data_IF_878909991088
#
_entry.id   IF_878909991088
#
_cell.length_a   1.000
_cell.length_b   1.000
_cell.length_c   1.000
_cell.angle_alpha   90.00
_cell.angle_beta   90.00
_cell.angle_gamma   90.00
#
_symmetry.space_group_name_H-M   'P 1'
#
loop_
_entity.id
_entity.type
_entity.pdbx_description
1 polymer ?
#
# COMPACT_ATOMS: atom_id res chain seq x y z
N UNK A 1 8.08 -39.86 12.37
CA UNK A 1 9.26 -39.28 12.54
C UNK A 1 9.82 -39.25 10.98
N UNK A 2 9.88 -38.56 10.08
CA UNK A 2 10.61 -38.30 9.26
C UNK A 2 11.91 -38.04 8.93
N UNK A 3 12.77 -39.12 8.71
CA UNK A 3 14.29 -38.89 9.05
C UNK A 3 14.74 -38.24 7.61
N UNK A 4 14.29 -37.92 6.62
CA UNK A 4 14.90 -37.49 5.17
C UNK A 4 15.79 -36.49 5.78
N UNK A 5 17.19 -36.71 4.75
CA UNK A 5 17.72 -35.38 5.69
C UNK A 5 18.86 -35.74 6.90
N UNK A 6 18.26 -36.88 7.48
CA UNK A 6 19.19 -37.35 8.91
C UNK A 6 20.76 -38.07 8.45
N UNK A 7 21.63 -37.37 7.87
CA UNK A 7 23.09 -38.39 7.99
C UNK A 7 23.67 -38.67 9.06
N UNK A 8 23.69 -40.09 9.55
CA UNK A 8 24.36 -40.29 10.55
C UNK A 8 25.91 -40.78 10.26
N UNK A 9 26.48 -40.58 10.41
CA UNK A 9 28.15 -41.13 10.54
C UNK A 9 28.92 -42.30 11.59
N UNK A 10 28.56 -42.95 11.75
CA UNK A 10 29.52 -43.96 12.82
C UNK A 10 31.13 -44.28 12.32
N UNK A 11 31.89 -44.18 13.10
CA UNK A 11 33.34 -44.21 13.02
C UNK A 11 33.81 -45.09 14.01
N UNK A 12 34.47 -46.34 12.93
CA UNK A 12 34.63 -47.68 13.59
C UNK A 12 36.04 -47.82 13.96
N UNK A 13 36.62 -49.15 14.56
CA UNK A 13 37.60 -49.69 15.13
C UNK A 13 38.79 -49.40 13.99
N UNK A 14 38.22 -49.62 12.70
CA UNK A 14 39.74 -49.72 11.84
C UNK A 14 39.94 -48.05 11.42
N UNK A 15 38.99 -47.04 12.18
CA UNK A 15 39.18 -45.77 11.63
C UNK A 15 38.32 -45.12 10.67
N UNK A 16 37.67 -45.85 10.19
CA UNK A 16 36.78 -45.11 8.97
C UNK A 16 35.59 -44.94 9.24
N UNK A 17 35.50 -44.03 8.88
CA UNK A 17 33.90 -43.59 8.89
C UNK A 17 32.82 -44.13 7.84
N UNK A 18 31.86 -44.24 8.52
CA UNK A 18 31.01 -45.22 7.20
C UNK A 18 29.21 -44.80 7.92
N UNK A 19 28.42 -44.30 6.54
CA UNK A 19 26.99 -43.69 6.66
C UNK A 19 26.40 -45.17 7.47
N UNK A 20 25.89 -44.81 8.70
CA UNK A 20 24.87 -45.82 9.68
C UNK A 20 23.20 -44.92 9.27
N UNK A 21 22.70 -46.45 8.89
CA UNK A 21 21.48 -46.18 8.16
C UNK A 21 20.18 -46.20 10.15
N UNK A 22 19.47 -44.98 10.09
CA UNK A 22 19.17 -45.06 11.75
C UNK A 22 17.41 -45.39 11.32
N UNK A 23 16.66 -46.05 12.33
CA UNK A 23 15.25 -46.62 12.11
C UNK A 23 14.42 -45.16 13.61
N UNK A 24 13.49 -44.63 13.40
CA UNK A 24 12.64 -44.60 14.24
C UNK A 24 12.77 -44.51 15.79
N UNK A 25 13.07 -45.94 15.89
CA UNK A 25 13.02 -46.68 17.30
C UNK A 25 13.95 -46.50 18.02
N UNK A 26 15.40 -46.41 17.35
CA UNK A 26 16.77 -46.08 17.75
C UNK A 26 17.04 -44.35 18.39
N UNK A 27 15.17 -43.68 17.92
CA UNK A 27 15.43 -42.45 18.49
C UNK A 27 14.83 -42.44 19.72
N UNK A 28 15.05 -41.69 20.86
CA UNK A 28 14.49 -40.89 21.97
C UNK A 28 14.47 -39.60 22.22
N UNK A 29 13.34 -39.52 22.78
CA UNK A 29 13.68 -37.61 23.58
C UNK A 29 12.75 -36.55 22.75
N UNK A 30 12.64 -37.29 21.45
CA UNK A 30 11.61 -36.43 20.22
C UNK A 30 10.10 -36.41 21.32
N UNK A 31 9.57 -35.15 20.50
CA UNK A 31 8.23 -35.30 20.73
C UNK A 31 7.82 -34.35 19.89
N UNK A 32 6.75 -34.72 18.96
CA UNK A 32 6.39 -33.87 18.17
C UNK A 32 4.47 -33.05 18.30
N UNK A 33 4.74 -33.52 19.37
CA UNK A 33 3.14 -32.51 19.79
C UNK A 33 3.78 -31.52 20.76
N UNK A 34 5.02 -31.12 21.31
CA UNK A 34 5.23 -30.03 22.14
C UNK A 34 5.93 -29.22 21.48
N UNK A 35 5.17 -27.38 21.30
CA UNK A 35 6.46 -26.67 20.37
C UNK A 35 7.50 -26.02 21.44
N UNK A 36 8.60 -26.83 21.28
CA UNK A 36 9.63 -26.42 21.88
C UNK A 36 11.16 -26.04 21.11
N UNK A 37 11.23 -24.94 21.14
CA UNK A 37 12.47 -24.35 19.88
C UNK A 37 13.53 -25.40 19.62
N UNK A 38 13.90 -25.96 20.52
CA UNK A 38 15.04 -27.17 20.21
C UNK A 38 14.24 -28.28 21.18
N UNK A 39 15.14 -29.78 20.94
CA UNK A 39 14.63 -31.02 21.54
C UNK A 39 16.32 -31.79 21.38
N UNK A 40 16.74 -32.63 22.46
CA UNK A 40 17.49 -33.09 22.57
C UNK A 40 17.30 -34.62 22.49
N UNK A 41 17.68 -34.73 21.01
CA UNK A 41 17.44 -36.54 20.10
C UNK A 41 18.53 -37.47 20.61
N UNK A 42 18.20 -38.26 21.32
CA UNK A 42 19.26 -39.28 21.54
C UNK A 42 19.86 -40.24 20.51
N UNK A 43 20.58 -40.69 19.58
CA UNK A 43 20.57 -41.86 18.75
C UNK A 43 20.65 -42.75 20.18
N UNK A 44 20.16 -43.92 19.74
CA UNK A 44 21.14 -45.08 20.51
C UNK A 44 21.11 -46.08 19.04
N UNK A 45 22.34 -47.22 19.01
CA UNK A 45 22.86 -48.01 17.86
C UNK A 45 23.80 -48.81 18.76
N UNK A 46 23.78 -50.30 19.05
CA UNK A 46 24.47 -50.83 19.66
C UNK A 46 24.97 -50.21 21.13
N UNK A 47 23.87 -49.73 21.32
CA UNK A 47 24.21 -49.34 22.72
C UNK A 47 24.79 -48.32 23.32
N UNK A 48 25.52 -47.68 22.10
CA UNK A 48 26.06 -46.48 21.71
C UNK A 48 25.50 -45.34 21.81
N UNK A 49 25.22 -44.14 22.69
CA UNK A 49 24.33 -43.28 22.43
C UNK A 49 25.24 -42.03 21.68
N UNK A 50 24.42 -40.92 21.31
CA UNK A 50 24.80 -39.62 20.69
C UNK A 50 23.12 -39.10 20.86
N UNK A 51 23.56 -37.82 21.60
CA UNK A 51 22.42 -36.66 21.47
C UNK A 51 22.91 -35.58 20.69
N UNK A 52 21.62 -34.80 20.25
CA UNK A 52 21.91 -33.93 19.26
C UNK A 52 20.92 -32.85 19.91
N UNK A 53 20.70 -32.02 19.48
CA UNK A 53 19.81 -30.77 19.18
C UNK A 53 19.29 -30.88 17.98
N UNK A 54 17.85 -30.84 17.84
CA UNK A 54 16.69 -30.55 17.14
C UNK A 54 15.99 -29.02 16.85
N UNK A 55 16.00 -28.50 15.75
CA UNK A 55 14.85 -27.41 16.06
C UNK A 55 13.88 -28.01 15.08
N UNK A 56 12.60 -27.68 15.81
CA UNK A 56 10.95 -27.96 15.33
C UNK A 56 11.15 -26.69 14.48
N UNK A 57 10.26 -27.20 13.30
CA UNK A 57 10.04 -25.96 12.34
C UNK A 57 8.44 -25.64 12.87
N UNK A 58 7.77 -24.90 12.88
CA UNK A 58 6.58 -24.79 13.14
C UNK A 58 5.93 -24.71 11.81
N UNK A 59 6.55 -24.79 10.84
CA UNK A 59 5.67 -24.83 9.73
C UNK A 59 6.37 -26.04 8.69
N UNK A 60 5.34 -26.45 7.83
CA UNK A 60 5.89 -27.87 6.90
C UNK A 60 6.26 -27.21 5.18
N UNK A 61 6.90 -27.67 5.10
CA UNK A 61 7.27 -27.07 3.64
C UNK A 61 7.91 -28.41 2.46
N UNK A 62 7.05 -28.21 1.57
CA UNK A 62 7.18 -29.34 -0.01
C UNK A 62 7.26 -28.22 -1.12
N UNK A 63 8.61 -28.35 -1.66
CA UNK A 63 9.53 -27.98 -3.04
C UNK A 63 9.59 -26.76 -2.77
N UNK A 64 9.96 -26.05 -1.38
CA UNK A 64 9.75 -24.45 -1.41
C UNK A 64 8.78 -24.03 -1.09
N UNK A 65 7.13 -24.59 -1.08
CA UNK A 65 5.99 -23.98 -0.70
C UNK A 65 5.89 -24.20 0.55
N UNK A 66 5.06 -23.51 1.51
CA UNK A 66 4.84 -23.73 2.45
C UNK A 66 3.68 -24.48 2.60
N UNK A 67 3.24 -25.84 3.46
CA UNK A 67 2.01 -26.63 3.37
C UNK A 67 1.16 -26.67 4.56
N UNK A 68 1.76 -26.10 5.33
CA UNK A 68 1.27 -26.37 6.71
C UNK A 68 2.02 -25.04 7.99
N UNK A 69 0.95 -24.53 8.49
CA UNK A 69 1.38 -23.93 9.91
C UNK A 69 0.65 -24.23 10.87
N UNK A 70 1.56 -24.56 11.72
CA UNK A 70 1.47 -25.63 13.06
C UNK A 70 0.55 -24.46 13.92
N UNK A 71 -0.31 -24.81 14.63
CA UNK A 71 -0.97 -24.30 15.56
C UNK A 71 -0.25 -23.89 17.35
N UNK A 72 -0.20 -22.93 17.65
CA UNK A 72 0.54 -23.11 19.14
C UNK A 72 1.22 -22.30 19.66
N UNK A 73 2.00 -21.19 18.03
CA UNK A 73 2.90 -20.52 18.02
C UNK A 73 2.49 -19.32 18.23
N UNK A 74 3.22 -18.22 18.91
CA UNK A 74 3.01 -16.96 18.48
C UNK A 74 3.84 -15.76 17.41
N UNK A 75 5.19 -16.48 17.40
CA UNK A 75 6.18 -15.95 16.56
C UNK A 75 6.58 -17.12 15.55
N UNK A 76 6.88 -16.81 14.24
CA UNK A 76 7.27 -18.32 13.23
C UNK A 76 8.43 -17.64 12.76
N UNK A 77 10.05 -18.08 12.58
CA UNK A 77 11.02 -17.47 11.10
C UNK A 77 10.60 -18.46 10.61
N UNK A 78 10.42 -18.32 8.66
CA UNK A 78 10.36 -19.05 8.05
C UNK A 78 11.76 -19.80 7.88
N UNK A 79 12.02 -21.28 7.26
CA UNK A 79 13.23 -21.79 6.89
C UNK A 79 13.55 -21.10 5.55
N UNK A 80 14.66 -21.24 5.39
CA UNK A 80 15.55 -20.53 4.09
C UNK A 80 14.62 -21.63 3.05
N UNK A 81 14.25 -22.71 3.27
CA UNK A 81 13.59 -23.59 1.84
C UNK A 81 12.65 -23.04 1.35
N UNK A 82 11.65 -21.74 2.12
CA UNK A 82 10.03 -21.59 1.66
C UNK A 82 10.72 -20.37 0.62
N UNK A 83 10.46 -20.45 -0.63
CA UNK A 83 9.81 -19.82 -1.76
C UNK A 83 8.58 -19.36 -2.11
N UNK A 84 7.64 -19.89 -1.22
CA UNK A 84 6.25 -19.26 -1.82
C UNK A 84 5.22 -19.58 -0.70
N UNK A 85 4.95 -18.71 0.29
CA UNK A 85 3.66 -19.01 1.31
C UNK A 85 2.29 -18.51 0.39
N UNK A 86 1.38 -19.98 0.11
CA UNK A 86 0.12 -19.73 -0.43
C UNK A 86 -0.65 -19.15 0.01
N UNK A 87 -1.57 -19.03 -1.20
CA UNK A 87 -3.10 -18.79 -0.70
C UNK A 87 -3.95 -18.63 0.79
N UNK A 88 -3.89 -17.71 1.28
CA UNK A 88 -4.77 -18.22 3.13
C UNK A 88 -3.94 -18.72 3.74
N UNK A 89 -2.36 -18.62 3.86
CA UNK A 89 -1.79 -20.03 4.59
C UNK A 89 -1.46 -19.28 6.06
N UNK A 90 -1.93 -18.17 6.32
CA UNK A 90 -1.60 -17.92 7.62
C UNK A 90 -3.47 -16.96 8.19
N UNK A 91 -4.06 -17.19 7.04
CA UNK A 91 -5.50 -16.78 7.09
C UNK A 91 -6.21 -16.93 8.88
N UNK A 92 -6.59 -15.98 9.62
CA UNK A 92 -7.00 -16.21 11.10
C UNK A 92 -6.26 -16.27 11.95
N UNK A 93 -5.08 -16.57 11.47
CA UNK A 93 -4.15 -17.28 12.55
C UNK A 93 -3.94 -16.29 13.67
N UNK A 94 -3.24 -16.77 14.73
CA UNK A 94 -2.74 -15.69 16.30
C UNK A 94 -1.53 -15.54 16.44
N UNK A 95 -0.71 -15.77 15.18
CA UNK A 95 0.63 -15.56 15.08
C UNK A 95 0.90 -14.10 15.08
N UNK A 96 1.67 -13.50 16.09
CA UNK A 96 1.61 -11.67 15.97
C UNK A 96 3.36 -11.47 15.54
N UNK A 97 4.06 -12.23 15.16
CA UNK A 97 5.56 -11.87 14.47
C UNK A 97 5.29 -13.41 13.27
N UNK A 98 5.67 -12.89 12.16
CA UNK A 98 6.26 -13.83 10.72
C UNK A 98 7.90 -13.12 10.33
N UNK A 99 9.05 -14.18 11.16
CA UNK A 99 10.11 -13.75 10.24
C UNK A 99 10.18 -14.32 8.65
N UNK A 100 10.50 -13.77 7.60
CA UNK A 100 10.56 -13.89 6.28
C UNK A 100 12.15 -14.31 6.06
N UNK A 101 12.13 -15.62 5.08
CA UNK A 101 13.20 -15.86 4.74
C UNK A 101 13.53 -14.69 3.51
N UNK A 102 14.70 -14.46 3.37
CA UNK A 102 15.61 -14.23 2.13
C UNK A 102 16.13 -15.11 1.04
N UNK A 103 14.56 -15.09 0.46
CA UNK A 103 14.84 -16.66 -0.54
C UNK A 103 13.19 -16.75 -0.44
N UNK A 104 12.27 -16.12 0.00
CA UNK A 104 11.03 -16.23 -0.28
C UNK A 104 10.72 -14.94 -2.01
N UNK A 105 10.00 -15.38 -2.67
CA UNK A 105 9.58 -15.13 -3.93
C UNK A 105 8.34 -14.79 -4.27
N UNK A 106 7.21 -15.30 -3.39
CA UNK A 106 5.70 -15.07 -3.50
C UNK A 106 4.92 -15.06 -2.16
N UNK A 107 4.00 -14.21 -2.56
CA UNK A 107 2.96 -14.49 -1.24
C UNK A 107 1.62 -14.38 -1.54
N UNK A 108 0.48 -15.52 -1.55
CA UNK A 108 -0.38 -15.59 -2.06
C UNK A 108 -1.81 -14.90 -1.77
N UNK A 109 -2.58 -14.69 -2.04
CA UNK A 109 -4.06 -14.33 -1.95
C UNK A 109 -4.53 -14.43 -0.59
N UNK A 110 -4.91 -13.22 0.33
CA UNK A 110 -4.75 -13.69 1.74
C UNK A 110 -3.88 -14.46 2.72
N UNK A 111 -2.93 -14.30 2.29
CA UNK A 111 -2.07 -15.49 3.14
C UNK A 111 -2.39 -14.86 4.41
N UNK A 112 -2.19 -13.30 5.08
CA UNK A 112 -2.83 -12.92 6.08
C UNK A 112 -4.33 -12.48 6.86
N UNK A 113 -4.65 -13.05 6.14
CA UNK A 113 -5.81 -12.39 5.84
C UNK A 113 -6.66 -12.67 7.56
N UNK A 114 -6.91 -11.63 8.03
CA UNK A 114 -7.34 -11.58 9.59
C UNK A 114 -6.53 -11.72 10.63
N UNK A 115 -5.45 -11.90 10.69
CA UNK A 115 -4.07 -12.56 11.35
C UNK A 115 -4.18 -11.32 12.49
N UNK A 116 -3.54 -11.89 13.59
CA UNK A 116 -2.98 -11.19 14.80
C UNK A 116 -1.41 -10.44 14.35
N UNK A 117 -1.07 -10.52 13.11
CA UNK A 117 -0.03 -10.22 13.30
C UNK A 117 0.72 -9.02 13.50
N UNK A 118 1.77 -8.11 13.65
CA UNK A 118 1.86 -6.87 14.34
C UNK A 118 2.60 -5.93 13.23
N UNK A 119 4.11 -7.03 13.52
CA UNK A 119 5.26 -6.28 11.94
C UNK A 119 4.96 -7.08 10.93
N UNK A 120 5.84 -6.66 9.76
CA UNK A 120 6.56 -7.32 8.66
C UNK A 120 7.16 -6.50 7.97
N UNK A 121 8.22 -7.31 7.88
CA UNK A 121 9.35 -6.85 6.96
C UNK A 121 9.35 -7.81 5.69
N UNK A 122 9.40 -7.25 4.62
CA UNK A 122 9.32 -8.14 3.13
C UNK A 122 11.31 -8.58 2.98
N UNK A 123 11.49 -9.42 2.22
CA UNK A 123 12.73 -9.77 2.01
C UNK A 123 13.43 -8.94 0.53
N UNK A 124 14.01 -9.21 -0.12
CA UNK A 124 14.66 -8.35 -1.15
C UNK A 124 14.25 -9.20 -2.12
N UNK A 125 14.44 -10.44 -2.29
CA UNK A 125 13.90 -11.46 -3.00
C UNK A 125 12.29 -12.22 -3.46
N UNK A 126 11.33 -11.17 -2.98
CA UNK A 126 9.87 -11.16 -2.92
C UNK A 126 9.70 -10.26 -4.29
N UNK A 127 8.78 -10.93 -5.44
CA UNK A 127 8.72 -10.76 -7.04
C UNK A 127 7.29 -10.45 -7.08
N UNK A 128 6.49 -11.72 -5.83
CA UNK A 128 4.90 -11.13 -6.41
C UNK A 128 3.84 -11.09 -4.81
N UNK A 129 3.79 -10.04 -4.97
CA UNK A 129 2.60 -10.10 -3.74
C UNK A 129 1.06 -10.67 -4.34
N UNK A 130 -0.07 -11.24 -4.06
CA UNK A 130 -1.38 -10.92 -4.62
C UNK A 130 -2.10 -10.14 -3.41
N UNK A 131 -3.20 -10.28 -3.41
CA UNK A 131 -4.20 -8.96 -3.57
C UNK A 131 -4.98 -9.39 -1.83
N UNK A 132 -5.12 -8.36 -0.66
CA UNK A 132 -6.13 -8.62 0.23
C UNK A 132 -5.18 -9.45 1.43
N UNK A 133 -3.75 -8.98 1.13
CA UNK A 133 -3.00 -9.92 1.95
C UNK A 133 -2.94 -10.06 3.41
N UNK A 134 -3.38 -8.55 4.13
CA UNK A 134 -3.33 -8.08 5.34
C UNK A 134 -4.99 -7.33 5.33
N UNK A 135 -5.96 -7.43 4.91
CA UNK A 135 -7.42 -7.60 4.73
C UNK A 135 -7.78 -8.06 6.85
N UNK A 136 -7.79 -7.03 7.43
CA UNK A 136 -8.46 -6.93 8.65
C UNK A 136 -7.71 -7.20 9.51
N UNK A 137 -6.30 -7.14 8.89
CA UNK A 137 -4.88 -7.89 10.17
C UNK A 137 -5.00 -6.00 11.01
N UNK A 138 -6.13 -6.16 12.02
CA UNK A 138 -6.37 -4.65 13.06
C UNK A 138 -5.28 -4.69 13.80
N UNK A 139 -4.26 -5.26 14.18
CA UNK A 139 -2.91 -5.22 15.02
C UNK A 139 -2.09 -4.85 13.99
N UNK A 140 -1.90 -5.27 13.04
CA UNK A 140 -0.84 -5.07 12.06
C UNK A 140 -0.61 -3.32 12.33
N UNK A 141 1.07 -3.00 12.94
CA UNK A 141 1.26 -1.71 13.52
C UNK A 141 2.47 -1.47 12.25
N UNK A 142 3.13 -1.89 11.70
CA UNK A 142 4.05 -1.74 10.57
C UNK A 142 4.75 -2.90 9.60
N UNK A 143 4.48 -2.60 8.37
CA UNK A 143 4.55 -3.17 7.07
C UNK A 143 5.99 -2.25 6.65
N UNK A 144 6.97 -2.94 6.07
CA UNK A 144 7.79 -2.86 5.75
C UNK A 144 8.60 -3.29 4.35
N UNK A 145 8.00 -2.66 2.68
CA UNK A 145 8.26 -3.06 1.44
C UNK A 145 9.75 -2.68 0.59
N UNK A 146 10.33 -1.53 1.72
CA UNK A 146 10.76 -0.93 0.96
C UNK A 146 12.31 -1.31 0.52
N UNK A 147 12.81 -2.53 1.11
CA UNK A 147 13.99 -3.34 -0.29
C UNK A 147 12.97 -3.97 -0.96
N UNK A 148 11.81 -4.50 -1.38
CA UNK A 148 11.49 -5.20 -2.56
C UNK A 148 11.53 -4.29 -3.71
N UNK A 149 11.89 -5.07 -4.85
CA UNK A 149 11.67 -4.29 -6.05
C UNK A 149 10.04 -4.52 -7.04
N UNK A 150 8.89 -4.49 -5.63
CA UNK A 150 7.43 -4.22 -6.24
C UNK A 150 7.29 -3.20 -7.31
N UNK A 151 6.36 -3.16 -7.77
CA UNK A 151 6.36 -2.15 -8.62
C UNK A 151 4.84 -1.45 -8.92
N UNK A 152 4.32 -2.66 -8.26
CA UNK A 152 2.29 -2.46 -7.66
C UNK A 152 2.55 -3.10 -6.69
N UNK A 153 1.99 -2.08 -5.40
CA UNK A 153 0.99 -2.56 -4.17
C UNK A 153 -0.56 -2.84 -4.66
N UNK A 154 -0.69 -4.36 -4.43
CA UNK A 154 -1.94 -5.04 -5.18
C UNK A 154 -3.09 -4.53 -4.13
N UNK A 155 -4.15 -4.92 -5.04
CA UNK A 155 -5.67 -4.39 -4.66
C UNK A 155 -5.95 -5.30 -3.05
N UNK A 156 -7.16 -4.05 -2.06
CA UNK A 156 -7.10 -4.69 -1.02
C UNK A 156 -6.09 -5.06 0.19
N UNK A 157 -4.41 -4.83 0.04
CA UNK A 157 -3.43 -5.11 0.77
C UNK A 157 -3.73 -4.94 2.26
N UNK A 158 -4.27 -3.45 2.30
CA UNK A 158 -3.91 -3.05 3.91
C UNK A 158 -5.81 -2.92 4.84
N UNK A 159 -6.67 -3.17 3.71
CA UNK A 159 -8.20 -2.91 4.02
C UNK A 159 -8.35 -3.25 5.37
N UNK A 160 -8.70 -1.91 6.24
CA UNK A 160 -9.27 -2.32 7.63
C UNK A 160 -8.18 -2.86 8.59
N UNK A 161 -6.70 -2.53 8.09
CA UNK A 161 -5.81 -3.11 8.66
C UNK A 161 -5.44 -1.85 9.64
N UNK A 162 -5.37 -2.07 10.92
CA UNK A 162 -4.26 -1.15 11.63
C UNK A 162 -3.00 -0.54 11.13
N UNK A 163 -2.49 -0.54 10.44
CA UNK A 163 -1.21 -0.02 10.09
C UNK A 163 -1.13 1.34 10.66
N UNK A 164 0.12 1.63 11.45
CA UNK A 164 0.59 3.25 11.65
C UNK A 164 1.79 3.54 10.83
N UNK A 165 2.50 2.78 10.23
CA UNK A 165 3.80 2.35 9.47
C UNK A 165 3.77 1.35 7.98
N UNK A 166 3.80 2.35 6.82
CA UNK A 166 4.30 1.92 6.11
C UNK A 166 5.34 2.20 5.15
N UNK A 167 6.49 1.17 4.72
CA UNK A 167 7.41 2.11 4.02
C UNK A 167 7.28 1.22 2.36
N UNK A 168 7.35 1.97 1.59
CA UNK A 168 6.85 1.84 0.40
C UNK A 168 7.65 1.34 -0.47
N UNK A 169 8.29 0.45 -1.34
CA UNK A 169 9.54 0.41 -2.37
C UNK A 169 9.62 1.69 -3.06
N UNK A 170 11.13 2.08 -3.82
CA UNK A 170 11.19 3.33 -4.59
C UNK A 170 10.92 2.59 -5.59
N UNK A 171 11.05 1.34 -6.35
CA UNK A 171 10.11 1.38 -7.52
C UNK A 171 8.82 0.78 -8.21
N UNK A 172 8.08 1.15 -6.75
CA UNK A 172 6.61 1.42 -7.08
C UNK A 172 6.10 1.79 -8.59
N UNK A 173 5.32 1.56 -8.99
CA UNK A 173 4.56 2.86 -9.93
C UNK A 173 2.99 2.85 -9.81
N UNK A 174 2.31 1.85 -8.76
CA UNK A 174 1.15 1.91 -9.06
C UNK A 174 0.49 1.23 -7.29
N UNK A 175 -0.53 1.93 -7.35
CA UNK A 175 -1.00 1.93 -5.92
C UNK A 175 -2.57 1.68 -6.08
N UNK A 176 -2.88 0.11 -5.90
CA UNK A 176 -4.04 -0.21 -6.74
C UNK A 176 -5.62 0.21 -5.49
N UNK A 177 -6.47 -0.35 -6.58
CA UNK A 177 -7.68 -0.52 -5.71
C UNK A 177 -7.77 -0.51 -4.19
N UNK A 178 -8.52 -0.09 -3.17
CA UNK A 178 -8.24 -0.34 -2.11
C UNK A 178 -7.21 -0.61 -1.09
N UNK A 179 -6.35 -0.11 -1.75
CA UNK A 179 -5.05 -0.59 -1.18
C UNK A 179 -4.43 -0.36 0.25
N UNK A 180 -5.16 1.41 0.99
CA UNK A 180 -5.31 1.46 2.64
C UNK A 180 -6.82 1.86 2.25
N UNK A 181 -7.78 1.33 2.05
CA UNK A 181 -9.12 1.44 2.40
C UNK A 181 -9.37 0.91 3.63
N UNK A 182 -9.80 2.52 4.67
CA UNK A 182 -10.25 2.49 6.10
C UNK A 182 -8.81 1.76 6.95
N UNK A 183 -7.86 2.17 6.52
CA UNK A 183 -6.39 3.06 7.41
C UNK A 183 -6.78 3.25 8.19
N UNK A 184 -7.85 3.50 9.42
CA UNK A 184 -7.79 4.97 10.57
C UNK A 184 -6.80 5.26 11.13
N UNK A 185 -5.26 4.09 11.50
CA UNK A 185 -4.68 4.66 12.42
C UNK A 185 -3.13 4.90 11.71
N UNK A 186 -3.34 4.95 9.85
CA UNK A 186 -2.02 5.55 8.89
C UNK A 186 -2.41 7.26 9.08
N UNK A 187 -1.60 7.83 9.38
CA UNK A 187 -1.43 9.22 9.81
C UNK A 187 -0.79 9.81 8.56
N UNK A 188 0.39 9.22 8.11
CA UNK A 188 1.33 9.56 7.19
C UNK A 188 1.98 8.27 6.41
N UNK A 189 2.11 8.41 4.96
CA UNK A 189 2.12 8.06 3.82
C UNK A 189 3.74 8.60 2.71
N UNK A 190 4.82 8.08 2.60
CA UNK A 190 5.57 8.77 1.48
C UNK A 190 5.31 7.83 0.01
N UNK A 191 4.66 8.59 -0.61
CA UNK A 191 4.04 7.80 -2.06
C UNK A 191 5.84 8.01 -2.76
N UNK A 192 6.14 6.70 -3.34
CA UNK A 192 7.62 7.06 -4.27
C UNK A 192 7.48 7.97 -5.40
N UNK A 193 8.40 8.63 -6.13
CA UNK A 193 8.48 9.84 -7.08
C UNK A 193 8.09 8.74 -8.12
N UNK A 194 8.11 7.36 -8.79
CA UNK A 194 7.86 7.08 -9.43
C UNK A 194 6.63 5.96 -9.72
N UNK A 195 5.65 6.72 -8.77
CA UNK A 195 4.19 6.40 -8.87
C UNK A 195 3.44 7.29 -9.95
N UNK A 196 2.88 6.30 -10.50
CA UNK A 196 1.87 6.94 -11.79
C UNK A 196 0.26 7.02 -11.64
N UNK A 197 0.09 5.74 -11.10
CA UNK A 197 -1.70 5.36 -10.51
C UNK A 197 -1.75 5.13 -9.38
N UNK A 198 -2.47 5.74 -8.61
CA UNK A 198 -3.17 6.02 -7.12
C UNK A 198 -4.57 5.43 -8.26
N UNK A 199 -5.08 3.72 -7.51
CA UNK A 199 -6.57 3.52 -7.69
C UNK A 199 -7.67 3.59 -6.96
N UNK A 200 -8.61 3.07 -7.59
CA UNK A 200 -10.37 2.98 -7.01
C UNK A 200 -9.89 3.04 -5.60
N UNK A 201 -10.26 4.05 -5.19
CA UNK A 201 -10.51 4.17 -3.32
C UNK A 201 -9.19 3.76 -2.38
N UNK A 202 -8.38 3.74 -2.82
CA UNK A 202 -6.95 3.75 -2.64
C UNK A 202 -6.62 3.89 -1.17
N UNK A 203 -7.53 5.04 -0.85
CA UNK A 203 -7.28 5.67 0.65
C UNK A 203 -8.60 6.31 1.21
N UNK A 204 -9.63 5.32 0.87
CA UNK A 204 -10.91 6.12 1.43
C UNK A 204 -11.18 5.69 2.94
N UNK A 205 -11.34 6.48 3.41
CA UNK A 205 -11.73 6.52 4.55
C UNK A 205 -10.59 6.10 5.37
N UNK A 206 -9.18 6.86 4.82
CA UNK A 206 -7.81 6.58 5.55
C UNK A 206 -8.18 7.65 7.04
N UNK A 207 -7.11 7.27 7.62
CA UNK A 207 -6.49 8.06 8.41
C UNK A 207 -5.49 8.71 8.27
N UNK A 208 -5.29 9.53 7.33
CA UNK A 208 -4.21 10.57 7.02
C UNK A 208 -4.43 11.39 6.92
N UNK A 209 -3.02 12.13 7.66
CA UNK A 209 -3.28 13.80 7.87
C UNK A 209 -3.39 14.45 6.40
N UNK A 210 -1.61 14.18 6.46
CA UNK A 210 -1.30 15.20 4.66
C UNK A 210 -0.69 13.91 3.49
N UNK A 211 -0.53 14.46 2.60
CA UNK A 211 -0.37 13.40 1.30
C UNK A 211 0.72 14.47 0.35
N UNK A 212 1.84 13.71 0.40
CA UNK A 212 2.70 14.56 -0.99
C UNK A 212 2.42 13.47 -2.00
N UNK A 213 1.73 14.08 -3.49
CA UNK A 213 1.36 13.37 -4.51
C UNK A 213 3.09 13.68 -5.67
N UNK A 214 3.72 13.18 -6.12
CA UNK A 214 4.43 13.26 -7.02
C UNK A 214 4.07 13.68 -8.72
N UNK A 215 4.80 14.69 -8.61
CA UNK A 215 4.13 15.35 -9.84
C UNK A 215 4.13 14.54 -10.86
N UNK A 216 4.61 13.76 -11.28
CA UNK A 216 4.76 12.64 -12.54
C UNK A 216 3.77 11.91 -12.75
N UNK A 217 2.91 11.89 -11.72
CA UNK A 217 1.68 11.12 -11.49
C UNK A 217 0.56 11.53 -12.78
N UNK A 218 -0.30 10.45 -13.30
CA UNK A 218 -0.94 10.37 -14.34
C UNK A 218 -2.30 10.11 -14.19
N UNK A 219 -2.72 9.42 -13.09
CA UNK A 219 -4.11 8.83 -12.81
C UNK A 219 -3.97 9.05 -10.96
N UNK A 220 -4.99 9.47 -11.19
CA UNK A 220 -5.98 9.52 -9.43
C UNK A 220 -7.02 9.03 -9.93
N UNK A 221 -7.53 7.68 -8.84
CA UNK A 221 -8.77 7.23 -9.64
C UNK A 221 -9.78 7.39 -9.14
N UNK A 222 -11.43 7.17 -9.05
CA UNK A 222 -12.45 8.06 -8.43
C UNK A 222 -12.50 7.37 -6.87
N UNK A 223 -12.84 8.24 -6.43
CA UNK A 223 -13.02 7.91 -4.78
C UNK A 223 -11.50 8.14 -4.14
N UNK A 224 -10.29 7.99 -4.52
CA UNK A 224 -9.00 7.59 -3.98
C UNK A 224 -9.13 8.06 -3.13
N UNK A 225 -9.23 9.23 -2.04
CA UNK A 225 -9.33 10.22 -0.81
C UNK A 225 -10.36 10.35 -0.49
N UNK A 226 -11.56 9.48 -0.42
CA UNK A 226 -13.07 9.91 -0.73
C UNK A 226 -13.34 9.56 0.67
N UNK A 227 -13.99 10.68 1.90
CA UNK A 227 -14.04 10.77 3.42
C UNK A 227 -12.82 10.36 3.87
N UNK A 228 -11.58 11.15 3.75
CA UNK A 228 -10.35 11.42 4.96
C UNK A 228 -10.68 12.20 5.70
N UNK A 229 -11.24 11.91 6.83
CA UNK A 229 -11.78 12.86 8.25
C UNK A 229 -11.07 13.46 8.59
N UNK A 230 -9.12 13.15 8.48
CA UNK A 230 -8.57 13.80 8.77
C UNK A 230 -7.09 14.51 8.00
N UNK A 231 -7.52 14.34 6.68
CA UNK A 231 -6.80 14.77 5.55
C UNK A 231 -6.86 16.60 5.80
N UNK A 232 -5.81 17.18 5.84
CA UNK A 232 -5.60 18.55 6.31
C UNK A 232 -5.07 19.50 4.58
N UNK A 233 -4.14 18.37 3.96
CA UNK A 233 -3.28 18.99 3.22
C UNK A 233 -2.87 18.38 1.99
N UNK A 234 -2.53 18.35 0.74
CA UNK A 234 -2.16 17.88 -0.66
C UNK A 234 -1.33 18.58 -0.85
N UNK A 235 -0.09 18.64 -1.14
CA UNK A 235 1.08 19.06 -2.11
C UNK A 235 1.52 17.79 -2.62
N UNK A 236 2.13 19.07 -4.00
CA UNK A 236 3.13 18.22 -4.80
C UNK A 236 4.81 18.33 -4.68
N UNK A 237 5.36 16.96 -4.94
CA UNK A 237 6.94 17.37 -5.07
C UNK A 237 7.57 16.33 -6.33
N UNK A 238 9.04 16.47 -6.51
CA UNK A 238 9.07 15.60 -7.64
C UNK A 238 9.75 16.81 -8.74
N UNK A 239 10.27 16.45 -9.39
CA UNK A 239 10.66 17.07 -10.90
C UNK A 239 10.47 16.27 -12.13
N UNK A 240 9.52 14.72 -12.43
CA UNK A 240 9.63 14.80 -13.32
C UNK A 240 7.75 14.67 -13.68
N UNK A 241 8.09 15.34 -14.81
CA UNK A 241 7.34 15.43 -15.34
C UNK A 241 6.32 14.75 -16.71
N UNK A 242 5.16 14.37 -16.52
CA UNK A 242 4.55 13.36 -17.64
C UNK A 242 3.77 14.16 -18.46
N UNK A 243 3.84 14.07 -19.86
CA UNK A 243 2.97 14.90 -20.87
C UNK A 243 2.02 13.94 -21.43
N UNK A 244 1.50 12.83 -20.57
CA UNK A 244 0.41 12.30 -21.20
C UNK A 244 -1.28 13.16 -20.90
N UNK A 245 -1.17 13.49 -22.55
CA UNK A 245 -2.95 14.13 -22.27
C UNK A 245 -4.11 13.51 -21.78
N UNK A 246 -4.52 12.63 -21.66
CA UNK A 246 -5.27 12.16 -20.47
C UNK A 246 -4.83 11.69 -19.04
N UNK A 247 -4.36 12.13 -18.34
CA UNK A 247 -3.61 13.04 -17.46
C UNK A 247 -5.07 12.98 -16.05
N UNK A 248 -5.28 12.39 -16.03
CA UNK A 248 -6.98 12.71 -14.68
C UNK A 248 -7.20 12.62 -13.33
N UNK A 249 -7.46 13.85 -12.72
CA UNK A 249 -8.02 13.03 -11.46
C UNK A 249 -9.55 13.07 -11.18
N UNK A 250 -9.83 11.73 -11.34
CA UNK A 250 -10.76 11.28 -11.31
C UNK A 250 -12.70 11.68 -10.38
N UNK A 251 -13.24 11.24 -10.45
CA UNK A 251 -14.81 11.78 -9.82
C UNK A 251 -14.30 11.55 -8.21
N UNK A 252 -14.98 12.40 -7.80
CA UNK A 252 -14.90 12.63 -6.43
C UNK A 252 -13.73 11.81 -5.18
N UNK A 253 -12.74 12.26 -5.79
CA UNK A 253 -11.23 11.51 -5.55
C UNK A 253 -11.56 12.15 -3.88
N UNK A 254 -11.24 13.75 -3.72
CA UNK A 254 -10.70 14.25 -2.66
C UNK A 254 -12.75 14.67 -2.00
N UNK A 255 -13.86 14.15 -2.44
CA UNK A 255 -15.19 14.67 -1.85
C UNK A 255 -14.86 14.48 -0.35
N UNK A 256 -15.44 14.83 0.57
CA UNK A 256 -15.79 14.42 2.18
C UNK A 256 -14.10 14.27 2.92
N UNK A 257 -13.87 15.84 2.82
CA UNK A 257 -12.53 15.54 3.53
C UNK A 257 -12.86 16.65 4.67
N UNK A 258 -13.70 16.80 5.37
CA UNK A 258 -13.86 18.15 6.24
C UNK A 258 -12.71 18.97 6.90
N UNK A 259 -11.43 18.14 7.14
CA UNK A 259 -10.30 19.41 7.35
C UNK A 259 -9.26 19.56 6.39
N UNK A 260 -9.86 19.25 5.01
CA UNK A 260 -8.51 19.55 3.73
C UNK A 260 -9.33 21.13 3.59
N UNK A 261 -7.70 21.91 3.63
CA UNK A 261 -7.69 23.50 3.92
C UNK A 261 -6.87 23.69 2.54
N UNK A 262 -6.01 22.86 2.00
CA UNK A 262 -4.85 22.84 0.79
C UNK A 262 -4.93 21.73 0.11
N UNK A 263 -4.74 22.18 -1.43
CA UNK A 263 -4.81 21.02 -2.11
C UNK A 263 -3.58 21.36 -3.25
N UNK A 264 -2.80 21.27 -3.88
CA UNK A 264 -2.02 21.38 -5.04
C UNK A 264 -2.17 20.49 -6.10
N UNK A 265 -2.44 20.79 -7.17
CA UNK A 265 -3.03 19.76 -8.35
C UNK A 265 -1.43 19.46 -8.94
N UNK A 266 -1.00 18.15 -9.14
CA UNK A 266 0.33 17.74 -9.58
C UNK A 266 -0.05 18.19 -11.03
N UNK A 267 1.40 18.36 -11.34
CA UNK A 267 1.51 19.70 -12.61
C UNK A 267 1.35 18.85 -14.00
N UNK A 268 1.64 17.49 -13.84
CA UNK A 268 0.84 16.51 -15.32
C UNK A 268 -0.02 16.13 -15.78
N UNK A 269 -1.53 16.97 -14.46
CA UNK A 269 -2.65 16.23 -14.88
C UNK A 269 -3.27 17.33 -15.31
N UNK A 270 -4.13 17.19 -16.58
CA UNK A 270 -5.14 18.06 -17.11
C UNK A 270 -6.06 17.81 -17.16
N UNK A 271 -6.86 16.80 -16.44
CA UNK A 271 -8.50 17.05 -16.65
C UNK A 271 -8.74 16.82 -14.96
N UNK A 272 -9.34 17.54 -14.52
CA UNK A 272 -10.00 17.45 -13.24
C UNK A 272 -11.71 16.64 -13.20
N UNK A 273 -12.16 15.68 -12.88
CA UNK A 273 -13.15 15.14 -12.79
C UNK A 273 -14.11 15.59 -11.80
N UNK A 274 -15.25 14.71 -11.85
CA UNK A 274 -16.57 15.38 -11.24
C UNK A 274 -16.66 15.29 -9.78
N UNK A 275 -17.21 16.19 -9.61
CA UNK A 275 -17.23 16.28 -7.74
C UNK A 275 -15.62 16.49 -6.97
N UNK A 276 -14.68 16.85 -7.60
CA UNK A 276 -13.35 16.22 -6.87
C UNK A 276 -13.26 16.99 -5.61
N UNK A 277 -13.40 18.05 -5.21
CA UNK A 277 -13.46 18.84 -3.79
C UNK A 277 -14.98 18.90 -3.21
N UNK A 278 -15.86 18.46 -3.53
CA UNK A 278 -17.23 18.06 -3.00
C UNK A 278 -17.29 17.91 -1.16
N UNK A 279 -17.46 19.48 -1.00
CA UNK A 279 -18.03 19.07 0.72
C UNK A 279 -16.91 19.93 1.17
N UNK A 280 -15.43 20.20 1.13
CA UNK A 280 -14.11 20.85 1.41
C UNK A 280 -14.38 22.48 2.13
N UNK A 281 -15.52 22.45 2.65
CA UNK A 281 -15.65 23.82 3.59
C UNK A 281 -14.77 24.69 4.23
N UNK A 282 -13.78 24.01 4.45
CA UNK A 282 -12.16 24.68 4.82
C UNK A 282 -11.76 25.22 3.96
N UNK A 283 -11.61 24.61 2.49
CA UNK A 283 -10.77 24.65 1.70
C UNK A 283 -11.29 26.53 0.84
N UNK A 284 -10.25 27.54 1.22
CA UNK A 284 -10.90 29.17 0.66
C UNK A 284 -10.13 29.44 -0.60
N UNK A 285 -8.79 29.44 -0.69
CA UNK A 285 -8.29 29.07 -2.28
C UNK A 285 -7.91 27.89 -2.87
N UNK A 286 -7.55 28.47 -4.43
CA UNK A 286 -7.39 27.13 -5.09
C UNK A 286 -6.42 27.60 -6.22
N UNK A 287 -5.20 26.96 -6.53
CA UNK A 287 -4.66 27.57 -7.52
C UNK A 287 -4.95 26.15 -9.07
N UNK A 288 -5.45 26.48 -9.67
CA UNK A 288 -5.67 25.76 -11.04
C UNK A 288 -4.15 25.65 -12.14
N UNK A 289 -3.33 25.07 -12.37
CA UNK A 289 -2.25 25.00 -12.89
C UNK A 289 -2.66 25.33 -14.34
N UNK A 290 -1.17 25.72 -15.52
CA UNK A 290 -1.28 25.71 -16.77
C UNK A 290 -1.87 25.12 -17.81
N UNK A 291 -1.37 23.67 -17.36
CA UNK A 291 -1.24 22.66 -17.93
C UNK A 291 -2.74 21.82 -18.06
N UNK A 292 -3.91 22.30 -17.04
CA UNK A 292 -5.17 21.80 -16.77
C UNK A 292 -6.05 22.28 -17.98
N UNK A 293 -6.32 21.57 -18.54
CA UNK A 293 -7.11 21.65 -20.07
C UNK A 293 -8.75 21.43 -19.70
N UNK A 294 -9.18 20.98 -18.71
CA UNK A 294 -10.30 20.28 -18.61
C UNK A 294 -10.65 20.02 -17.25
N UNK A 295 -12.04 20.91 -16.96
CA UNK A 295 -12.69 20.80 -15.60
C UNK A 295 -14.25 20.20 -15.78
N UNK A 296 -14.91 19.23 -15.42
CA UNK A 296 -15.64 18.10 -15.32
C UNK A 296 -16.71 19.22 -13.93
N UNK A 297 -18.06 18.38 -14.50
CA UNK A 297 -19.17 19.03 -13.67
C UNK A 297 -19.19 18.56 -12.23
N UNK A 298 -19.25 20.19 -11.59
CA UNK A 298 -19.58 20.06 -9.70
C UNK A 298 -17.95 19.74 -9.42
N UNK A 299 -17.04 19.76 -10.08
CA UNK A 299 -15.58 19.82 -9.21
C UNK A 299 -15.08 20.32 -8.24
N UNK A 300 -15.99 21.54 -7.97
CA UNK A 300 -15.88 22.12 -6.91
C UNK A 300 -16.93 22.52 -5.76
N UNK A 301 -17.92 21.88 -5.90
CA UNK A 301 -19.30 21.64 -5.63
C UNK A 301 -19.13 21.97 -4.11
N UNK A 302 -19.73 22.73 -3.28
CA UNK A 302 -19.79 22.61 -1.71
C UNK A 302 -18.72 23.34 -0.93
N UNK A 303 -17.71 23.24 -1.64
CA UNK A 303 -16.86 24.04 -1.23
C UNK A 303 -16.72 25.28 -0.47
N UNK A 304 -15.60 25.61 0.24
CA UNK A 304 -15.22 27.06 1.10
C UNK A 304 -14.72 28.30 0.18
N UNK A 305 -14.19 27.78 -1.16
CA UNK A 305 -13.55 28.47 -2.17
C UNK A 305 -13.63 29.76 -2.90
N UNK A 306 -13.13 31.02 -2.34
CA UNK A 306 -13.39 32.26 -2.82
C UNK A 306 -12.50 32.95 -3.10
N UNK A 307 -11.13 32.57 -3.58
CA UNK A 307 -10.16 33.15 -4.76
C UNK A 307 -9.89 31.75 -5.35
N UNK A 308 -9.76 32.00 -6.30
CA UNK A 308 -9.44 31.12 -7.59
C UNK A 308 -8.21 31.68 -8.44
N UNK A 309 -7.16 30.99 -8.44
CA UNK A 309 -6.29 31.24 -9.17
C UNK A 309 -5.79 30.73 -10.63
N UNK A 310 -5.25 31.15 -11.89
CA UNK A 310 -5.67 30.08 -12.81
C UNK A 310 -4.46 30.46 -13.86
N UNK A 311 -3.23 29.88 -14.04
CA UNK A 311 -2.11 30.32 -14.65
C UNK A 311 -2.02 29.60 -15.89
N UNK A 312 -2.92 29.58 -16.63
CA UNK A 312 -3.34 29.04 -18.02
C UNK A 312 -3.94 30.62 -18.80
N UNK A 313 -3.17 30.52 -19.93
CA UNK A 313 -3.77 31.87 -20.64
C UNK A 313 -4.55 31.49 -21.42
N UNK A 314 -4.95 30.06 -21.89
CA UNK A 314 -6.22 29.35 -22.22
C UNK A 314 -6.95 28.76 -20.94
N UNK A 315 -8.37 29.92 -21.01
CA UNK A 315 -9.63 29.03 -20.07
C UNK A 315 -9.56 27.44 -20.56
N UNK A 316 -9.46 26.66 -19.15
CA UNK A 316 -9.87 25.23 -19.30
C UNK A 316 -11.02 24.84 -19.74
N UNK A 317 -11.09 23.98 -20.70
CA UNK A 317 -13.02 23.60 -21.61
C UNK A 317 -13.53 23.30 -19.60
N UNK A 318 -14.69 23.23 -20.23
CA UNK A 318 -15.42 23.44 -18.81
C UNK A 318 -17.41 22.94 -19.32
N UNK A 319 -17.13 21.54 -19.04
CA UNK A 319 -18.15 20.93 -19.77
C UNK A 319 -19.76 21.08 -18.74
N UNK A 320 -20.82 21.59 -19.01
CA UNK A 320 -22.07 21.99 -18.62
C UNK A 320 -22.15 22.52 -16.85
N UNK A 321 -21.68 23.75 -16.87
CA UNK A 321 -22.33 24.47 -15.36
C UNK A 321 -21.45 23.35 -14.46
N UNK A 322 -20.20 23.51 -14.45
CA UNK A 322 -19.10 23.34 -13.14
C UNK A 322 -19.72 24.13 -11.96
N UNK A 323 -20.44 25.17 -12.06
CA UNK A 323 -21.01 26.19 -10.96
C UNK A 323 -22.02 25.66 -10.11
N UNK A 324 -22.49 24.70 -10.63
CA UNK A 324 -23.67 23.81 -9.78
C UNK A 324 -22.93 23.68 -8.74
N UNK A 325 -22.91 24.56 -7.55
CA UNK A 325 -22.59 24.27 -5.83
C UNK A 325 -21.20 24.92 -6.24
N UNK A 326 -20.55 25.68 -6.78
CA UNK A 326 -19.78 26.86 -6.69
C UNK A 326 -20.85 27.79 -5.49
N UNK A 327 -19.66 28.03 -4.24
CA UNK A 327 -20.38 28.85 -3.52
C UNK A 327 -20.97 29.95 -4.55
N UNK A 328 -21.74 31.00 -3.96
CA UNK A 328 -22.15 32.25 -4.22
C UNK A 328 -21.12 33.08 -3.67
N UNK A 329 -20.37 32.57 -3.10
CA UNK A 329 -19.31 32.81 -2.41
C UNK A 329 -17.85 33.46 -2.87
N UNK A 330 -17.74 33.32 -4.81
CA UNK A 330 -16.36 33.38 -4.86
C UNK A 330 -16.15 35.04 -4.78
N UNK A 331 -15.04 35.52 -4.87
CA UNK A 331 -15.04 37.02 -4.19
C UNK A 331 -14.26 36.82 -5.68
N UNK A 332 -12.76 36.64 -6.30
CA UNK A 332 -12.36 36.48 -6.99
C UNK A 332 -11.53 35.45 -8.07
N UNK A 333 -11.71 35.57 -9.33
CA UNK A 333 -10.89 34.42 -9.78
C UNK A 333 -9.68 35.88 -10.89
N UNK A 334 -8.63 35.32 -10.15
CA UNK A 334 -7.13 35.48 -10.90
C UNK A 334 -6.53 35.00 -12.32
N UNK A 335 -6.58 35.36 -13.37
CA UNK A 335 -5.74 34.97 -14.36
C UNK A 335 -4.71 35.78 -15.11
N UNK A 336 -4.24 34.99 -15.71
CA UNK A 336 -2.97 36.24 -16.15
C UNK A 336 -2.70 37.31 -17.08
N UNK A 337 -2.31 38.17 -17.23
CA UNK A 337 -2.70 39.74 -17.64
C UNK A 337 -2.44 39.39 -19.35
N UNK A 338 -3.74 40.31 -19.84
CA UNK A 338 -3.56 39.72 -21.81
C UNK A 338 -4.85 38.67 -21.58
N UNK A 339 -5.23 38.00 -20.93
CA UNK A 339 -6.43 37.00 -20.93
C UNK A 339 -7.53 36.95 -20.48
N UNK A 340 -7.62 38.10 -19.52
CA UNK A 340 -8.74 38.34 -18.71
C UNK A 340 -9.95 38.51 -20.22
N UNK A 341 -9.80 38.88 -21.21
CA UNK A 341 -10.94 39.09 -22.32
C UNK A 341 -11.18 37.56 -22.90
N UNK A 342 -10.08 36.57 -22.69
CA UNK A 342 -10.45 35.08 -23.56
C UNK A 342 -11.36 34.67 -21.80
N UNK A 343 -11.10 34.66 -20.63
CA UNK A 343 -11.67 34.23 -20.01
C UNK A 343 -13.10 34.89 -19.61
N UNK A 344 -13.51 35.84 -19.94
CA UNK A 344 -14.69 36.98 -19.49
C UNK A 344 -15.76 36.28 -20.83
N UNK A 345 -15.27 35.73 -22.04
CA UNK A 345 -15.93 35.11 -22.99
C UNK A 345 -15.67 33.72 -23.08
N UNK A 346 -15.41 33.16 -22.90
CA UNK A 346 -15.29 31.13 -22.47
C UNK A 346 -16.43 31.06 -22.01
N UNK A 347 -16.69 30.09 -22.32
CA UNK A 347 -17.77 29.05 -21.80
C UNK A 347 -17.88 28.63 -20.75
N UNK A 348 -18.95 28.75 -19.59
CA UNK A 348 -18.69 28.97 -18.29
C UNK A 348 -18.11 29.57 -17.05
N UNK A 349 -16.86 30.08 -18.09
CA UNK A 349 -15.87 31.29 -17.08
C UNK A 349 -17.13 32.64 -17.23
N UNK A 350 -17.85 32.96 -18.01
CA UNK A 350 -18.31 34.25 -18.63
C UNK A 350 -19.44 34.66 -17.71
N UNK A 351 -20.11 33.98 -16.76
CA UNK A 351 -20.98 34.09 -15.72
C UNK A 351 -20.07 34.36 -14.49
N UNK A 352 -18.67 34.60 -14.64
CA UNK A 352 -17.84 35.25 -13.71
C UNK A 352 -17.39 36.34 -14.20
N UNK A 353 -17.75 36.99 -14.94
CA UNK A 353 -17.13 38.18 -16.14
C UNK A 353 -16.58 39.44 -14.80
N UNK A 354 -17.67 39.61 -13.97
CA UNK A 354 -17.35 40.46 -12.69
C UNK A 354 -16.90 40.39 -11.53
N UNK A 355 -15.92 39.12 -11.39
CA UNK A 355 -14.94 38.40 -10.45
C UNK A 355 -13.64 38.06 -10.87
N UNK A 356 -13.61 38.34 -12.18
CA UNK A 356 -12.03 37.72 -13.39
C UNK A 356 -11.25 39.25 -13.42
N UNK A 357 -10.52 39.30 -13.18
CA UNK A 357 -8.96 39.79 -13.01
C UNK A 357 -7.78 39.16 -13.38
N UNK A 358 -6.75 40.68 -13.18
CA UNK A 358 -5.24 39.82 -13.11
C UNK A 358 -4.64 39.54 -12.00
N UNK A 359 -3.64 38.56 -12.01
CA UNK A 359 -2.60 38.20 -11.10
C UNK A 359 -1.01 39.14 -11.70
#
# INVERSE_FOLDING_TARGET
IDLTGLNVTGKYDDGKQRPVKVSPEQLSGFSSSAPVEKQEVTITIEGKQKSFSVQISPVRVENGVLTEVLKGHNEITLPNSVKSIPKAAFRGSQINKVVLNEGLQSIGDMAFFNSTIQEIVFPTTLEQLEENIFYYCRNLKKADLSRTKLTKLPASTFVYAGVEEVLLPVTLKEIDAQAFLNTSQLKTIEIPENVRTIGLEAFRESGITTVKLPNGITTIAQRAFYYCPELTEVTTYGTVFNDDPEAMIHAYCLEGCPKLAHFEIPKSIRILGQGLLGGNRKMTQLTIPSNVAQINFSAFNNTGIKEVKVEGITPPQVFEKIWYGFPDDITVIRVPAGSVEKYKNANGWRDFTNKITTF
#
